data_IF_640603670585
#
_entry.id   IF_640603670585
#
_cell.length_a   1.000
_cell.length_b   1.000
_cell.length_c   1.000
_cell.angle_alpha   90.00
_cell.angle_beta   90.00
_cell.angle_gamma   90.00
#
_symmetry.space_group_name_H-M   'P 1'
#
loop_
_entity.id
_entity.type
_entity.pdbx_description
1 polymer ?
#
# COMPACT_ATOMS: atom_id res chain seq x y z
N UNK A 1 -19.55 -14.02 14.30
CA UNK A 1 -20.66 -13.18 14.78
C UNK A 1 -19.39 -11.63 15.40
N UNK A 2 -18.97 -10.56 14.82
CA UNK A 2 -18.25 -9.51 15.02
C UNK A 2 -18.84 -9.09 16.43
N UNK A 3 -17.73 -9.58 17.25
CA UNK A 3 -17.61 -8.70 18.92
C UNK A 3 -17.89 -6.69 18.63
N UNK A 4 -19.09 -6.34 18.51
CA UNK A 4 -19.14 -5.19 18.53
C UNK A 4 -18.75 -3.77 19.53
N UNK A 5 -18.65 -5.36 21.40
CA UNK A 5 -18.78 -4.41 22.17
C UNK A 5 -17.27 -4.23 22.66
N UNK A 6 -16.25 -4.61 21.85
CA UNK A 6 -14.40 -4.46 22.13
C UNK A 6 -14.47 -3.66 20.94
N UNK A 7 -14.94 -2.78 19.93
CA UNK A 7 -15.00 -2.29 18.86
C UNK A 7 -15.92 -0.83 19.61
N UNK A 8 -16.81 -0.79 20.56
CA UNK A 8 -17.46 -0.04 21.70
C UNK A 8 -16.80 0.49 22.36
N UNK A 9 -15.96 -0.06 22.86
CA UNK A 9 -14.95 -0.05 24.15
C UNK A 9 -13.59 1.00 23.52
N UNK A 10 -12.84 0.60 22.48
CA UNK A 10 -12.35 0.93 21.97
C UNK A 10 -12.64 2.66 21.37
N UNK A 11 -13.56 3.22 21.15
CA UNK A 11 -13.85 4.31 20.85
C UNK A 11 -14.34 4.74 21.96
N UNK A 12 -14.67 4.20 23.40
CA UNK A 12 -15.24 4.77 24.31
C UNK A 12 -14.14 5.11 25.13
N UNK A 13 -12.74 4.98 24.69
CA UNK A 13 -11.59 5.33 25.23
C UNK A 13 -11.45 6.94 24.51
N UNK A 14 -11.20 7.84 25.37
CA UNK A 14 -11.38 9.01 24.42
C UNK A 14 -10.48 9.52 24.04
N UNK A 15 -8.89 9.02 24.37
CA UNK A 15 -7.12 9.05 24.09
C UNK A 15 -7.22 7.96 22.83
N UNK A 16 -7.97 6.52 23.11
CA UNK A 16 -7.95 5.78 21.64
C UNK A 16 -8.33 6.38 20.36
N UNK A 17 -9.69 6.53 20.90
CA UNK A 17 -10.20 7.68 20.00
C UNK A 17 -9.70 8.50 19.05
N UNK A 18 -9.22 9.65 19.99
CA UNK A 18 -8.70 10.92 19.38
C UNK A 18 -7.04 10.35 18.55
N UNK A 19 -6.72 9.84 18.67
CA UNK A 19 -5.30 8.78 18.18
C UNK A 19 -5.57 8.16 16.80
N UNK A 20 -6.48 7.21 16.76
CA UNK A 20 -7.20 6.49 15.72
C UNK A 20 -7.53 7.71 14.16
N UNK A 21 -8.62 8.33 15.50
CA UNK A 21 -9.31 9.83 14.32
C UNK A 21 -7.96 11.05 13.49
N UNK A 22 -7.34 11.05 14.36
CA UNK A 22 -6.01 12.16 14.44
C UNK A 22 -4.97 11.13 13.23
N UNK A 23 -4.49 9.86 13.33
CA UNK A 23 -4.32 9.05 12.36
C UNK A 23 -4.92 9.44 10.66
N UNK A 24 -5.91 10.16 10.71
CA UNK A 24 -6.64 9.37 9.12
C UNK A 24 -6.23 10.22 8.25
N UNK A 25 -6.05 11.51 8.18
CA UNK A 25 -5.85 12.98 7.48
C UNK A 25 -4.25 12.48 7.23
N UNK A 26 -3.17 12.37 8.02
CA UNK A 26 -1.57 12.15 7.59
C UNK A 26 -1.62 10.80 6.78
N UNK A 27 -2.69 9.92 6.80
CA UNK A 27 -2.14 8.56 5.68
C UNK A 27 -2.85 8.46 4.58
N UNK A 28 -4.11 9.20 4.36
CA UNK A 28 -4.10 10.28 2.80
C UNK A 28 -3.45 9.80 1.88
N UNK A 29 -2.52 10.82 2.01
CA UNK A 29 -1.17 10.59 1.44
C UNK A 29 -0.59 9.54 0.51
N UNK A 30 -0.68 8.49 1.47
CA UNK A 30 -0.37 6.96 0.79
C UNK A 30 -1.42 6.32 -0.66
N UNK A 31 -2.25 7.01 -0.50
CA UNK A 31 -3.24 6.44 -1.39
C UNK A 31 -3.56 7.72 -2.53
N UNK A 32 -2.93 8.63 -1.89
CA UNK A 32 -3.19 10.09 -3.28
C UNK A 32 -1.68 9.91 -4.22
N UNK A 33 -0.80 9.86 -3.16
CA UNK A 33 0.42 10.15 -3.77
C UNK A 33 0.81 8.99 -5.46
N UNK A 34 0.67 8.30 -5.27
CA UNK A 34 1.27 6.73 -6.44
C UNK A 34 0.21 7.30 -7.89
N UNK A 35 -0.79 7.64 -7.66
CA UNK A 35 -2.05 8.18 -8.61
C UNK A 35 -1.13 9.57 -8.83
N UNK A 36 -1.74 10.88 -8.15
CA UNK A 36 -0.76 11.57 -8.01
C UNK A 36 0.22 12.09 -8.87
N UNK A 37 1.08 11.33 -8.26
CA UNK A 37 2.25 12.25 -8.96
C UNK A 37 1.77 11.37 -10.70
N UNK A 38 1.91 10.25 -11.27
CA UNK A 38 1.66 9.39 -12.08
C UNK A 38 0.98 10.53 -12.92
N UNK A 39 -0.32 11.00 -12.77
CA UNK A 39 -0.96 12.10 -13.26
C UNK A 39 -0.49 13.29 -13.68
N UNK A 40 -0.20 14.10 -12.41
CA UNK A 40 1.37 15.23 -12.35
C UNK A 40 2.19 14.68 -13.91
N UNK A 41 3.02 14.05 -13.37
CA UNK A 41 4.12 13.49 -14.42
C UNK A 41 3.53 12.90 -15.93
N UNK A 42 2.50 12.90 -16.15
CA UNK A 42 2.33 12.33 -17.40
C UNK A 42 1.61 13.45 -17.89
N UNK A 43 0.29 14.80 -17.22
CA UNK A 43 0.02 15.61 -17.83
C UNK A 43 0.77 16.69 -18.37
N UNK A 44 2.29 16.72 -17.81
CA UNK A 44 3.04 17.93 -17.96
C UNK A 44 4.38 17.11 -19.42
N UNK A 45 4.43 15.66 -19.35
CA UNK A 45 5.59 14.79 -19.95
C UNK A 45 5.13 14.44 -21.25
N UNK A 46 3.53 13.99 -21.15
CA UNK A 46 2.88 13.52 -22.16
C UNK A 46 3.24 12.14 -21.88
N UNK A 47 4.45 11.71 -21.27
CA UNK A 47 4.69 10.47 -21.04
C UNK A 47 4.18 9.15 -20.10
N UNK A 48 3.38 8.46 -20.11
CA UNK A 48 3.31 7.28 -18.82
C UNK A 48 5.02 6.38 -18.48
N UNK A 49 5.77 6.22 -19.72
CA UNK A 49 7.04 6.28 -19.23
C UNK A 49 8.10 6.68 -17.92
N UNK A 50 7.99 8.06 -18.57
CA UNK A 50 8.44 9.22 -17.40
C UNK A 50 7.46 9.01 -15.88
N UNK A 51 6.12 9.04 -16.20
CA UNK A 51 5.37 9.03 -14.80
C UNK A 51 5.39 7.61 -13.93
N UNK A 52 5.92 6.78 -14.65
CA UNK A 52 5.71 5.12 -13.87
C UNK A 52 7.11 5.35 -13.32
N UNK A 53 8.72 5.99 -14.02
CA UNK A 53 9.93 6.03 -13.67
C UNK A 53 10.00 6.99 -12.10
N UNK A 54 9.06 7.92 -12.18
CA UNK A 54 8.98 8.64 -10.91
C UNK A 54 8.20 8.49 -9.82
N UNK A 55 7.19 7.74 -10.47
CA UNK A 55 6.16 6.45 -9.29
C UNK A 55 7.02 5.48 -8.93
N UNK A 56 8.25 5.54 -9.12
CA UNK A 56 8.87 3.97 -8.88
C UNK A 56 9.95 4.33 -8.41
N UNK A 57 10.87 5.77 -8.53
CA UNK A 57 11.33 6.06 -7.32
C UNK A 57 11.05 6.65 -6.37
N UNK A 58 9.91 7.00 -6.16
CA UNK A 58 8.76 6.95 -4.76
C UNK A 58 8.37 6.18 -4.49
N UNK A 59 8.44 5.07 -4.76
CA UNK A 59 8.38 3.94 -4.17
C UNK A 59 9.43 3.16 -3.79
N UNK A 60 10.96 2.97 -4.24
CA UNK A 60 11.69 2.84 -3.90
C UNK A 60 12.42 3.15 -2.92
N UNK A 61 12.06 4.67 -2.84
CA UNK A 61 12.31 5.48 -1.87
C UNK A 61 11.66 4.62 0.05
N UNK A 62 10.55 4.75 -0.45
CA UNK A 62 9.49 4.18 0.18
C UNK A 62 10.75 2.75 1.14
N UNK A 63 10.69 1.90 0.24
CA UNK A 63 11.44 1.29 0.37
C UNK A 63 12.75 0.90 1.30
N UNK A 64 13.44 1.71 0.66
CA UNK A 64 14.40 1.99 1.38
C UNK A 64 14.61 2.69 3.15
N UNK A 65 13.31 3.24 2.61
CA UNK A 65 13.40 4.14 4.24
C UNK A 65 12.99 3.11 5.37
N UNK A 66 11.60 2.15 5.05
CA UNK A 66 10.74 0.94 6.00
C UNK A 66 11.66 0.38 6.39
N UNK A 67 12.65 -0.26 6.18
CA UNK A 67 13.94 -0.78 7.64
C UNK A 67 14.38 0.28 8.02
N UNK A 68 14.60 1.57 8.10
CA UNK A 68 15.59 2.51 8.81
C UNK A 68 14.76 3.42 9.99
N UNK A 69 13.33 3.91 8.97
CA UNK A 69 12.85 4.37 10.19
C UNK A 69 12.23 4.00 11.88
N UNK A 70 11.79 2.61 11.56
CA UNK A 70 11.44 2.12 13.09
C UNK A 70 12.50 2.68 13.98
N UNK A 71 13.66 2.25 13.70
CA UNK A 71 14.75 2.23 14.39
C UNK A 71 14.75 4.03 14.87
N UNK A 72 14.88 4.76 13.90
CA UNK A 72 14.89 6.21 13.97
C UNK A 72 13.47 6.45 14.76
N UNK A 73 12.86 5.82 14.83
CA UNK A 73 11.17 6.41 15.70
C UNK A 73 11.45 5.91 17.15
N UNK A 74 11.98 4.51 17.20
CA UNK A 74 12.66 4.10 18.37
C UNK A 74 13.06 5.11 19.55
N UNK A 75 14.20 5.04 18.27
CA UNK A 75 15.99 6.17 18.91
C UNK A 75 15.04 7.31 19.72
N UNK A 76 14.32 8.03 18.91
CA UNK A 76 14.42 9.36 19.23
C UNK A 76 12.55 10.29 19.80
N UNK A 77 11.80 8.71 19.70
CA UNK A 77 10.59 8.96 19.94
C UNK A 77 9.63 9.51 18.54
N UNK A 78 8.56 9.23 18.61
CA UNK A 78 7.52 9.26 17.78
C UNK A 78 7.47 10.76 17.14
N UNK A 79 7.02 11.73 18.45
CA UNK A 79 6.83 13.07 18.17
C UNK A 79 8.00 14.02 17.59
N UNK A 80 9.15 13.56 18.46
CA UNK A 80 10.50 13.88 17.90
C UNK A 80 10.74 13.38 16.42
N UNK A 81 10.54 12.16 15.33
CA UNK A 81 10.79 12.03 14.24
C UNK A 81 9.35 12.29 13.20
N UNK A 82 7.91 12.30 13.98
CA UNK A 82 7.33 12.17 12.85
C UNK A 82 6.77 14.30 12.66
N UNK A 83 6.96 15.02 13.47
CA UNK A 83 6.98 16.68 12.79
C UNK A 83 7.74 17.06 11.92
N UNK A 84 9.05 16.58 11.88
CA UNK A 84 10.10 16.98 10.96
C UNK A 84 9.90 16.32 9.63
N UNK A 85 9.42 14.66 9.53
CA UNK A 85 9.33 14.32 8.35
C UNK A 85 8.08 14.81 7.81
N UNK A 86 6.96 14.80 8.38
CA UNK A 86 6.06 15.32 8.08
C UNK A 86 6.03 16.99 7.22
N UNK A 87 6.62 17.81 7.74
CA UNK A 87 7.07 18.86 7.52
C UNK A 87 7.96 19.06 5.66
N UNK A 88 9.00 18.07 6.14
CA UNK A 88 9.86 17.76 4.78
C UNK A 88 9.62 16.53 3.96
N UNK A 89 8.47 16.24 4.46
CA UNK A 89 7.66 15.53 2.92
C UNK A 89 6.47 16.63 2.35
N UNK A 90 5.64 17.67 2.77
CA UNK A 90 5.56 18.38 2.01
C UNK A 90 6.07 19.37 1.09
N UNK A 91 7.31 19.50 2.10
CA UNK A 91 7.92 20.42 1.51
C UNK A 91 8.60 19.87 -0.14
N UNK A 92 9.40 18.48 0.23
CA UNK A 92 9.94 17.77 -0.76
C UNK A 92 8.53 17.55 -2.07
N UNK A 93 7.43 17.37 -1.90
CA UNK A 93 6.34 17.33 -3.10
C UNK A 93 5.92 18.31 -3.83
N UNK A 94 6.34 19.66 -2.35
CA UNK A 94 6.10 20.75 -3.31
C UNK A 94 6.93 21.26 -4.08
N UNK A 95 8.43 20.88 -3.65
CA UNK A 95 9.65 21.09 -4.70
C UNK A 95 9.46 19.81 -5.99
N UNK A 96 9.01 19.05 -5.69
CA UNK A 96 8.74 17.62 -7.08
C UNK A 96 7.10 18.56 -7.99
N UNK A 97 6.82 18.72 -7.33
CA UNK A 97 5.89 19.84 -8.14
C UNK A 97 6.21 20.90 -8.76
N UNK A 98 6.71 21.71 -8.29
CA UNK A 98 7.36 22.75 -8.67
C UNK A 98 8.51 22.68 -10.05
N UNK A 99 9.27 21.55 -9.22
CA UNK A 99 10.29 20.51 -10.73
C UNK A 99 9.53 20.00 -11.84
N UNK A 100 7.83 19.27 -11.63
CA UNK A 100 7.76 19.09 -13.19
C UNK A 100 6.63 19.94 -13.78
N UNK A 101 6.41 20.87 -12.68
CA UNK A 101 5.48 21.79 -13.79
C UNK A 101 6.53 23.19 -14.55
N UNK A 102 8.05 23.31 -13.63
CA UNK A 102 8.91 23.65 -14.75
C UNK A 102 9.76 23.08 -15.24
N UNK A 103 9.41 21.71 -15.87
CA UNK A 103 10.01 21.08 -16.56
C UNK A 103 11.23 20.82 -16.65
N UNK A 104 11.63 20.80 -15.24
CA UNK A 104 12.94 20.65 -15.02
C UNK A 104 13.66 18.91 -15.81
N UNK A 105 14.47 19.39 -16.04
CA UNK A 105 15.77 17.73 -16.46
C UNK A 105 14.38 16.90 -14.88
N UNK A 106 14.73 15.24 -16.08
CA UNK A 106 14.14 14.32 -15.67
C UNK A 106 14.62 13.50 -14.53
N UNK A 107 16.32 13.94 -14.53
CA UNK A 107 16.95 13.76 -13.47
C UNK A 107 16.81 13.90 -11.87
N UNK A 108 16.23 15.31 -11.79
CA UNK A 108 16.12 16.12 -11.06
C UNK A 108 14.33 15.84 -10.28
N UNK A 109 14.09 15.54 -11.36
CA UNK A 109 12.31 15.44 -10.95
C UNK A 109 12.72 13.90 -10.19
N UNK A 110 13.67 12.73 -10.58
CA UNK A 110 13.60 11.91 -9.84
C UNK A 110 13.98 11.25 -8.70
N UNK A 111 15.26 12.50 -8.39
CA UNK A 111 15.77 13.01 -7.20
C UNK A 111 14.94 13.49 -5.91
N UNK A 112 13.57 14.20 -6.57
CA UNK A 112 12.80 14.93 -5.76
C UNK A 112 11.75 14.06 -5.21
N UNK A 113 11.51 13.31 -6.87
CA UNK A 113 10.21 11.90 -6.29
C UNK A 113 11.03 10.73 -4.74
N UNK A 114 12.03 10.85 -5.23
CA UNK A 114 13.10 9.62 -3.99
C UNK A 114 13.33 10.58 -2.66
N UNK A 115 13.60 11.59 -2.99
CA UNK A 115 13.86 12.66 -1.83
C UNK A 115 12.18 12.68 -0.82
N UNK A 116 10.98 12.85 -1.47
CA UNK A 116 9.19 12.66 -0.95
C UNK A 116 9.04 11.53 -0.32
N UNK A 117 9.64 10.27 -1.22
CA UNK A 117 9.39 8.91 -0.49
C UNK A 117 10.16 8.58 0.82
N UNK A 118 11.62 8.91 0.44
CA UNK A 118 12.39 9.18 1.86
C UNK A 118 12.28 9.66 3.18
N UNK A 119 10.77 10.59 2.85
CA UNK A 119 10.96 11.56 4.24
C UNK A 119 9.39 11.28 4.49
N UNK A 120 8.67 10.15 3.92
CA UNK A 120 7.30 10.46 4.50
C UNK A 120 6.77 9.51 5.78
N UNK A 121 6.06 10.57 6.44
CA UNK A 121 5.86 9.95 7.82
C UNK A 121 5.23 8.57 7.86
N UNK A 122 5.94 8.00 8.88
CA UNK A 122 5.46 6.33 8.87
C UNK A 122 4.33 6.03 10.27
N UNK A 123 2.96 6.77 9.89
CA UNK A 123 2.20 7.08 11.10
C UNK A 123 1.65 5.36 11.42
N UNK A 124 1.88 4.68 10.08
CA UNK A 124 0.73 3.28 10.58
C UNK A 124 1.79 2.32 11.34
N UNK A 125 2.75 2.70 10.92
CA UNK A 125 4.08 1.82 11.47
C UNK A 125 3.80 2.23 13.07
N UNK A 126 3.95 3.58 13.21
CA UNK A 126 4.16 4.15 14.97
C UNK A 126 3.07 3.71 15.33
N UNK A 127 1.65 3.87 14.86
CA UNK A 127 0.32 3.34 15.59
C UNK A 127 0.37 1.79 15.95
N UNK A 128 0.62 1.07 14.90
CA UNK A 128 0.53 -0.42 15.09
C UNK A 128 2.09 -0.96 16.70
N UNK A 129 3.01 -0.32 16.10
CA UNK A 129 4.24 -0.25 17.48
C UNK A 129 3.49 -0.08 18.88
N UNK A 130 2.64 1.15 19.15
CA UNK A 130 2.29 1.47 20.44
C UNK A 130 0.67 0.45 20.61
N UNK A 131 -0.03 -0.07 19.62
CA UNK A 131 -0.91 -1.22 20.26
C UNK A 131 -0.25 -2.59 20.25
N UNK A 132 1.18 -2.74 20.60
CA UNK A 132 1.46 -4.36 20.40
C UNK A 132 1.96 -3.65 22.12
N UNK A 133 2.49 -2.44 22.38
CA UNK A 133 3.27 -1.84 23.80
C UNK A 133 2.56 -1.73 24.41
N UNK A 134 1.23 -0.85 24.21
CA UNK A 134 -0.30 -0.86 25.20
C UNK A 134 -0.59 -2.01 26.39
N UNK A 135 -1.16 -1.77 27.23
CA UNK A 135 -1.38 -2.65 28.59
C UNK A 135 -3.12 -2.94 27.89
N UNK A 136 -3.16 -2.98 26.92
CA UNK A 136 -4.65 -3.16 26.26
C UNK A 136 -4.90 -4.93 26.60
N UNK A 137 -6.13 -5.72 26.95
CA UNK A 137 -6.25 -6.72 26.80
C UNK A 137 -6.14 -7.45 25.59
N UNK A 138 -5.86 -8.45 25.01
CA UNK A 138 -5.51 -9.03 23.62
C UNK A 138 -7.03 -8.70 22.85
N UNK A 139 -7.92 -9.37 23.12
CA UNK A 139 -9.51 -8.68 22.26
C UNK A 139 -8.97 -7.21 22.04
N UNK A 140 -9.11 -6.12 22.91
CA UNK A 140 -8.81 -5.13 22.21
C UNK A 140 -7.83 -4.43 21.60
N UNK A 141 -6.38 -5.61 21.55
CA UNK A 141 -5.35 -5.06 20.58
C UNK A 141 -5.99 -5.64 19.09
N UNK A 142 -6.66 -6.48 19.24
CA UNK A 142 -6.89 -7.47 17.85
C UNK A 142 -8.35 -6.15 17.19
N UNK A 143 -9.00 -5.76 18.20
CA UNK A 143 -9.93 -4.40 17.35
C UNK A 143 -9.23 -3.39 16.72
N UNK A 144 -8.17 -2.63 17.89
CA UNK A 144 -7.45 -2.03 17.54
C UNK A 144 -6.80 -2.08 16.57
N UNK A 145 -6.40 -3.15 15.97
CA UNK A 145 -5.30 -3.71 14.71
C UNK A 145 -6.10 -3.97 13.46
N UNK A 146 -7.36 -4.32 13.62
CA UNK A 146 -8.43 -4.29 12.81
C UNK A 146 -9.19 -2.94 12.25
N UNK A 147 -9.09 -2.31 13.19
CA UNK A 147 -9.44 -0.60 13.32
C UNK A 147 -8.28 -0.25 12.07
N UNK A 148 -7.18 -0.33 12.05
CA UNK A 148 -6.12 0.09 11.60
C UNK A 148 -6.10 -0.40 10.36
N UNK A 149 -6.42 -1.43 9.77
CA UNK A 149 -6.57 -2.22 8.69
C UNK A 149 -7.26 -1.33 7.62
N UNK A 150 -8.49 -1.17 8.26
CA UNK A 150 -9.88 -0.65 7.82
C UNK A 150 -9.53 0.52 7.33
N UNK A 151 -8.47 1.43 8.35
CA UNK A 151 -8.60 2.63 8.13
C UNK A 151 -7.62 2.83 6.82
N UNK A 152 -5.99 1.87 6.97
CA UNK A 152 -5.56 1.65 5.87
C UNK A 152 -6.23 1.69 4.28
N UNK A 153 -7.22 0.54 4.14
CA UNK A 153 -7.79 0.22 3.33
C UNK A 153 -8.91 1.51 2.72
N UNK A 154 -9.89 2.17 3.52
CA UNK A 154 -10.21 3.57 3.55
C UNK A 154 -9.33 4.64 2.68
N UNK A 155 -8.19 4.60 3.12
CA UNK A 155 -7.14 5.27 2.58
C UNK A 155 -6.87 5.16 1.07
N UNK A 156 -6.73 3.93 0.57
CA UNK A 156 -6.33 3.21 -0.86
C UNK A 156 -7.88 3.35 -1.70
N UNK A 157 -9.11 3.62 -1.32
CA UNK A 157 -10.29 3.86 -1.59
C UNK A 157 -10.62 5.62 -1.82
N UNK A 158 -10.47 6.12 -0.55
CA UNK A 158 -10.96 7.81 -0.80
C UNK A 158 -9.22 8.51 -1.28
N UNK A 159 -7.93 8.25 -1.16
CA UNK A 159 -7.14 8.85 -1.71
C UNK A 159 -7.53 9.16 -3.20
N UNK A 160 -7.38 8.02 -4.09
CA UNK A 160 -7.70 8.29 -5.75
C UNK A 160 -8.89 8.70 -5.85
N UNK A 161 -9.90 8.99 -5.17
CA UNK A 161 -11.18 9.55 -5.23
C UNK A 161 -10.87 11.22 -4.98
N UNK A 162 -10.41 11.56 -3.93
CA UNK A 162 -9.69 12.94 -3.80
C UNK A 162 -8.91 13.54 -4.83
N UNK A 163 -8.02 12.84 -5.41
CA UNK A 163 -7.04 13.02 -6.71
C UNK A 163 -8.22 13.18 -7.64
N UNK A 164 -9.03 12.49 -8.18
CA UNK A 164 -10.15 12.85 -9.12
C UNK A 164 -10.65 13.86 -9.31
N UNK A 165 -11.28 14.41 -7.68
CA UNK A 165 -11.85 15.13 -7.43
C UNK A 165 -11.35 16.75 -7.33
N UNK A 166 -9.89 16.73 -7.09
CA UNK A 166 -9.39 17.27 -7.35
C UNK A 166 -8.77 17.85 -9.21
N UNK A 167 -8.82 17.11 -9.58
CA UNK A 167 -8.65 16.85 -11.08
C UNK A 167 -9.83 17.79 -11.69
N UNK A 168 -11.25 17.32 -11.12
CA UNK A 168 -11.98 18.16 -11.82
C UNK A 168 -12.16 19.48 -11.36
N UNK A 169 -11.92 20.05 -10.25
CA UNK A 169 -11.98 21.22 -9.75
C UNK A 169 -10.38 22.25 -9.85
N UNK A 170 -9.48 21.80 -10.69
CA UNK A 170 -8.27 21.85 -10.85
C UNK A 170 -7.48 21.26 -11.97
N UNK A 171 -6.31 20.98 -11.13
CA UNK A 171 -5.35 20.04 -11.68
C UNK A 171 -4.35 19.03 -11.28
N UNK A 172 -3.95 18.05 -12.15
CA UNK A 172 -2.92 16.89 -11.11
C UNK A 172 -2.26 17.44 -10.21
N UNK A 173 -1.50 18.59 -10.17
CA UNK A 173 -0.56 19.67 -9.20
C UNK A 173 -1.41 19.76 -7.93
N UNK A 174 -2.64 19.94 -8.14
CA UNK A 174 -3.53 20.30 -7.24
C UNK A 174 -3.83 19.46 -6.13
N UNK A 175 -3.46 18.08 -6.41
CA UNK A 175 -3.73 16.83 -5.92
C UNK A 175 -2.78 16.37 -5.29
N UNK A 176 -1.22 16.79 -5.79
CA UNK A 176 -0.60 16.49 -5.12
C UNK A 176 0.09 17.84 -4.23
N UNK A 177 -0.30 18.71 -4.06
CA UNK A 177 -0.07 20.04 -3.06
C UNK A 177 -1.37 19.41 -1.99
N UNK A 178 -2.91 18.89 -2.25
CA UNK A 178 -3.70 18.25 -1.41
C UNK A 178 -3.20 17.24 -0.65
N UNK A 179 -2.45 16.54 -0.94
CA UNK A 179 -1.46 15.58 0.04
C UNK A 179 -0.73 16.23 0.41
N UNK A 180 0.16 16.58 0.01
CA UNK A 180 1.09 17.61 1.15
C UNK A 180 1.07 18.64 2.17
N UNK A 181 -0.02 18.97 2.06
CA UNK A 181 -1.14 19.81 3.24
C UNK A 181 -1.72 18.85 4.10
N UNK A 182 -2.53 17.42 3.31
CA UNK A 182 -3.02 16.77 4.54
C UNK A 182 -1.98 15.55 5.28
N UNK A 183 -0.40 16.03 4.59
CA UNK A 183 0.27 15.24 5.16
C UNK A 183 1.58 15.95 6.64
N UNK A 184 1.28 16.91 6.50
CA UNK A 184 1.87 18.29 7.10
C UNK A 184 0.87 18.45 8.49
N UNK A 185 -0.32 18.86 7.77
CA UNK A 185 -1.21 19.28 9.29
C UNK A 185 -1.65 18.08 9.80
N UNK A 186 -1.83 17.33 9.20
CA UNK A 186 -2.17 15.87 9.72
C UNK A 186 -1.57 15.17 10.65
N UNK A 187 -0.14 15.50 9.87
CA UNK A 187 1.11 14.38 10.81
C UNK A 187 0.95 15.65 12.11
N UNK A 188 1.25 17.22 11.75
CA UNK A 188 1.00 17.83 12.86
C UNK A 188 0.15 17.72 14.14
N UNK A 189 -1.23 17.48 13.61
CA UNK A 189 -1.85 17.01 14.70
C UNK A 189 -1.96 15.76 15.22
N UNK A 190 -1.59 14.54 14.42
CA UNK A 190 -1.29 13.69 14.97
C UNK A 190 -0.44 13.48 16.13
N UNK A 191 0.80 14.22 15.70
CA UNK A 191 2.32 14.02 16.61
C UNK A 191 1.60 14.92 18.08
N UNK A 192 0.74 16.00 18.33
CA UNK A 192 0.38 16.73 19.18
C UNK A 192 -0.97 15.69 20.48
N UNK A 193 -1.11 14.17 19.79
CA UNK A 193 -2.20 13.82 20.64
C UNK A 193 -1.01 13.33 21.59
N UNK A 194 -2.47 13.55 23.00
CA UNK A 194 -1.59 13.12 24.17
C UNK A 194 -1.00 11.59 24.14
N UNK A 195 -1.70 10.42 23.80
CA UNK A 195 -1.13 9.44 23.67
C UNK A 195 0.00 9.09 23.09
N UNK A 196 0.71 9.91 22.10
CA UNK A 196 2.02 10.08 21.63
C UNK A 196 2.86 10.31 22.47
N UNK A 197 2.64 11.59 23.09
CA UNK A 197 3.67 11.87 24.00
C UNK A 197 3.74 11.19 25.34
N UNK A 198 2.76 10.34 25.54
CA UNK A 198 2.79 9.57 26.85
C UNK A 198 3.88 8.25 26.45
N UNK A 199 3.74 8.10 25.28
CA UNK A 199 4.04 6.84 24.74
C UNK A 199 5.45 6.65 24.36
N UNK A 200 6.46 8.22 24.95
CA UNK A 200 7.67 8.50 25.16
C UNK A 200 8.93 7.43 24.07
N UNK A 201 9.89 7.55 24.35
CA UNK A 201 11.25 6.72 23.91
C UNK A 201 11.00 5.23 24.40
N UNK A 202 11.32 4.20 23.68
CA UNK A 202 11.44 3.15 24.09
C UNK A 202 13.14 2.55 24.07
N UNK A 203 13.17 2.10 25.54
CA UNK A 203 14.67 1.33 25.99
C UNK A 203 14.70 0.37 24.34
N UNK A 204 15.52 0.57 23.05
CA UNK A 204 16.38 0.13 22.25
C UNK A 204 17.04 -1.09 22.73
N UNK A 205 16.36 -2.13 22.44
CA UNK A 205 16.55 -3.84 22.37
C UNK A 205 17.19 -4.16 21.40
N UNK A 206 18.75 -3.73 21.57
CA UNK A 206 19.74 -3.86 20.60
C UNK A 206 19.68 -5.55 19.67
N UNK A 207 20.54 -5.04 18.57
CA UNK A 207 20.56 -6.34 17.46
C UNK A 207 19.47 -7.83 17.42
N UNK A 208 18.53 -7.15 16.81
CA UNK A 208 18.11 -8.39 15.40
C UNK A 208 18.89 -8.35 14.76
N UNK A 209 19.53 -9.43 13.91
CA UNK A 209 19.74 -9.57 12.92
C UNK A 209 19.38 -9.41 11.71
N UNK A 210 19.65 -8.51 10.67
CA UNK A 210 18.50 -7.94 9.43
C UNK A 210 18.54 -9.22 8.86
N UNK A 211 19.44 -10.55 8.26
CA UNK A 211 18.91 -10.86 7.35
C UNK A 211 18.64 -12.67 7.95
N UNK A 212 18.37 -12.20 9.49
CA UNK A 212 17.70 -13.91 9.87
C UNK A 212 16.85 -13.88 9.57
N UNK A 213 15.31 -13.75 9.07
CA UNK A 213 14.22 -14.22 8.40
C UNK A 213 14.57 -15.29 6.84
N UNK A 214 15.82 -14.09 5.96
CA UNK A 214 15.89 -14.14 4.97
C UNK A 214 17.15 -16.31 5.01
N UNK A 215 17.52 -16.63 5.83
CA UNK A 215 18.09 -17.52 6.53
C UNK A 215 17.28 -18.71 5.94
N UNK A 216 15.58 -18.54 6.35
CA UNK A 216 14.81 -19.61 6.08
C UNK A 216 14.33 -19.85 4.51
N UNK A 217 14.84 -20.57 4.27
CA UNK A 217 14.09 -21.15 2.37
C UNK A 217 12.70 -21.05 2.33
N UNK A 218 11.73 -20.66 3.38
CA UNK A 218 10.33 -20.40 2.88
C UNK A 218 9.75 -18.85 2.88
N UNK A 219 10.73 -18.61 3.54
CA UNK A 219 10.58 -16.99 4.02
C UNK A 219 11.08 -16.27 2.28
N UNK A 220 11.68 -16.37 2.21
CA UNK A 220 12.70 -16.62 0.70
C UNK A 220 11.60 -16.77 -0.50
N UNK A 221 11.08 -17.95 -0.32
CA UNK A 221 10.36 -18.02 -1.40
C UNK A 221 9.00 -17.12 -1.32
N UNK A 222 8.69 -17.19 -0.09
CA UNK A 222 7.27 -15.97 0.22
C UNK A 222 7.50 -14.74 -0.50
N UNK A 223 8.59 -14.48 0.20
CA UNK A 223 8.97 -13.14 -0.10
C UNK A 223 9.24 -12.38 -1.90
N UNK A 224 9.75 -13.65 -2.66
CA UNK A 224 10.10 -13.30 -3.76
C UNK A 224 8.70 -13.19 -4.69
N UNK A 225 7.85 -14.22 -3.90
CA UNK A 225 6.61 -14.26 -4.40
C UNK A 225 5.80 -13.05 -4.44
N UNK A 226 5.85 -12.27 -3.03
CA UNK A 226 5.32 -11.10 -2.97
C UNK A 226 5.88 -10.06 -4.02
N UNK A 227 7.12 -10.03 -4.23
CA UNK A 227 7.77 -9.38 -5.24
C UNK A 227 6.89 -9.32 -6.65
N UNK A 228 6.69 -10.30 -6.96
CA UNK A 228 6.63 -11.21 -8.41
C UNK A 228 5.07 -10.46 -8.56
N UNK A 229 4.56 -10.83 -7.59
CA UNK A 229 3.03 -10.43 -7.52
C UNK A 229 2.81 -8.28 -7.66
N UNK A 230 3.69 -7.97 -6.78
CA UNK A 230 3.11 -6.43 -6.59
C UNK A 230 3.61 -6.17 -7.75
N UNK A 231 4.69 -6.27 -8.33
CA UNK A 231 5.11 -6.30 -9.85
C UNK A 231 3.75 -6.06 -10.87
N UNK A 232 2.87 -7.35 -10.85
CA UNK A 232 1.78 -7.51 -11.43
C UNK A 232 0.95 -6.03 -11.26
N UNK A 233 0.91 -5.59 -10.02
CA UNK A 233 -0.43 -5.15 -9.46
C UNK A 233 0.38 -3.74 -9.77
N UNK A 234 1.83 -3.45 -9.71
CA UNK A 234 2.01 -1.78 -10.50
C UNK A 234 1.73 -1.88 -11.93
N UNK A 235 1.76 -2.76 -12.55
CA UNK A 235 1.20 -3.13 -13.95
C UNK A 235 -0.01 -2.80 -14.29
N UNK A 236 -0.97 -3.55 -13.46
CA UNK A 236 -2.29 -3.26 -13.62
C UNK A 236 -2.76 -1.62 -12.81
N UNK A 237 -2.04 -1.06 -11.95
CA UNK A 237 -2.35 0.11 -11.52
C UNK A 237 -2.10 1.32 -12.13
N UNK A 238 -0.90 1.42 -13.04
CA UNK A 238 -0.57 2.11 -14.36
C UNK A 238 -1.71 2.72 -15.12
N UNK A 239 -2.02 1.05 -15.43
CA UNK A 239 -3.54 1.39 -16.67
C UNK A 239 -4.48 2.04 -16.45
N UNK A 240 -4.68 2.49 -15.14
CA UNK A 240 -6.17 2.33 -14.64
C UNK A 240 -5.78 4.37 -15.56
N UNK A 241 -5.09 5.12 -14.76
CA UNK A 241 -4.82 6.55 -15.59
C UNK A 241 -4.81 6.36 -16.88
N UNK A 242 -4.13 5.45 -17.63
CA UNK A 242 -4.00 5.32 -18.85
C UNK A 242 -5.25 5.61 -19.77
N UNK A 243 -5.72 4.21 -19.24
CA UNK A 243 -7.41 4.01 -19.68
C UNK A 243 -8.29 5.35 -19.56
N UNK A 244 -8.13 6.00 -18.67
CA UNK A 244 -8.63 7.43 -17.92
C UNK A 244 -8.35 8.26 -19.15
N UNK A 245 -7.13 8.57 -19.51
CA UNK A 245 -7.03 9.34 -20.42
C UNK A 245 -7.50 9.21 -21.62
N UNK A 246 -6.69 7.89 -22.26
CA UNK A 246 -7.31 7.28 -23.71
C UNK A 246 -8.74 7.21 -23.95
N UNK A 247 -9.69 7.47 -23.14
CA UNK A 247 -11.01 7.86 -22.74
C UNK A 247 -11.90 9.41 -23.09
N UNK A 248 -10.56 10.14 -23.33
CA UNK A 248 -10.82 11.25 -22.95
C UNK A 248 -11.45 12.05 -21.88
N UNK A 249 -11.24 11.50 -20.58
CA UNK A 249 -12.10 11.54 -19.23
C UNK A 249 -11.23 11.37 -18.20
N UNK A 250 -10.07 12.03 -18.08
CA UNK A 250 -9.02 11.71 -17.27
C UNK A 250 -9.45 11.25 -15.45
N UNK A 251 -10.39 12.21 -15.63
CA UNK A 251 -10.89 12.84 -13.90
C UNK A 251 -11.61 11.19 -13.68
N UNK A 252 -11.71 10.23 -14.13
CA UNK A 252 -12.79 8.88 -14.14
C UNK A 252 -11.88 8.16 -13.72
N UNK A 253 -10.58 8.45 -13.24
CA UNK A 253 -9.51 7.68 -12.93
C UNK A 253 -10.09 7.20 -11.68
N UNK A 254 -10.19 7.71 -10.57
CA UNK A 254 -11.16 7.59 -9.49
C UNK A 254 -11.99 6.34 -9.29
N UNK A 255 -12.98 6.57 -10.41
CA UNK A 255 -14.58 5.45 -10.09
C UNK A 255 -13.34 4.13 -10.27
N UNK A 256 -12.38 3.83 -11.26
CA UNK A 256 -11.76 2.66 -11.29
C UNK A 256 -10.85 2.13 -10.42
N UNK A 257 -10.50 3.07 -9.71
CA UNK A 257 -10.04 2.52 -8.64
C UNK A 257 -11.08 2.50 -7.14
N UNK A 258 -11.96 3.01 -6.96
CA UNK A 258 -13.26 2.85 -6.22
C UNK A 258 -13.71 0.89 -6.93
N UNK A 259 -14.26 1.21 -8.10
CA UNK A 259 -14.62 -0.34 -8.48
C UNK A 259 -13.35 -1.29 -8.07
N UNK A 260 -12.10 -1.12 -7.84
CA UNK A 260 -10.89 -1.93 -7.47
C UNK A 260 -11.08 -2.47 -5.73
N UNK A 261 -10.84 -0.77 -5.15
CA UNK A 261 -10.68 -0.86 -3.97
C UNK A 261 -12.10 -1.37 -2.98
N UNK A 262 -13.15 -1.04 -3.21
CA UNK A 262 -14.94 -1.44 -2.68
C UNK A 262 -14.66 -3.16 -2.35
N UNK A 263 -14.83 -4.19 -3.56
CA UNK A 263 -14.60 -5.51 -3.74
C UNK A 263 -13.61 -5.59 -2.89
N UNK A 264 -12.27 -5.00 -2.81
CA UNK A 264 -11.15 -5.52 -2.08
C UNK A 264 -11.45 -5.42 -0.50
N UNK A 265 -11.71 -4.37 -0.64
CA UNK A 265 -12.24 -4.09 1.11
C UNK A 265 -13.50 -5.18 1.68
N UNK A 266 -14.35 -5.47 0.86
CA UNK A 266 -15.47 -6.21 1.15
C UNK A 266 -15.02 -7.60 1.68
N UNK A 267 -14.17 -7.66 0.12
CA UNK A 267 -13.95 -9.56 0.16
C UNK A 267 -12.73 -9.86 1.33
N UNK A 268 -12.04 -8.76 1.87
CA UNK A 268 -10.75 -9.05 2.68
C UNK A 268 -11.49 -9.22 3.86
N UNK A 269 -12.30 -8.22 4.38
CA UNK A 269 -13.21 -8.57 5.93
C UNK A 269 -13.75 -10.14 5.86
N UNK A 270 -14.58 -10.53 4.62
CA UNK A 270 -15.10 -11.43 4.20
C UNK A 270 -14.35 -12.53 4.60
N UNK A 271 -13.32 -12.37 3.85
CA UNK A 271 -11.97 -13.61 3.79
C UNK A 271 -11.40 -13.64 5.54
N UNK A 272 -11.49 -12.75 6.27
CA UNK A 272 -10.97 -13.18 8.00
C UNK A 272 -12.26 -13.56 8.39
N UNK A 273 -13.65 -13.95 7.65
CA UNK A 273 -14.02 -14.39 8.68
C UNK A 273 -14.63 -15.85 7.91
N UNK A 274 -14.06 -16.03 6.90
CA UNK A 274 -14.18 -17.27 6.03
C UNK A 274 -13.00 -18.36 6.88
N UNK A 275 -13.82 -19.55 7.10
CA UNK A 275 -12.82 -20.39 8.05
C UNK A 275 -12.67 -21.53 6.61
N UNK A 276 -11.83 -21.15 5.58
CA UNK A 276 -11.70 -21.34 4.62
C UNK A 276 -10.37 -22.52 5.23
N UNK A 277 -10.54 -24.34 4.63
CA UNK A 277 -9.47 -25.25 5.55
C UNK A 277 -8.70 -25.52 3.93
N UNK A 278 -8.53 -25.12 3.07
CA UNK A 278 -7.68 -24.70 2.09
C UNK A 278 -6.24 -24.63 2.52
N UNK A 279 -5.05 -24.72 2.02
CA UNK A 279 -3.72 -24.71 2.04
C UNK A 279 -3.31 -23.19 1.68
N UNK A 280 -3.04 -22.19 2.32
CA UNK A 280 -2.29 -20.97 2.21
C UNK A 280 -1.81 -20.39 0.79
N UNK A 281 -1.34 -22.02 0.16
CA UNK A 281 -0.62 -21.77 -1.41
C UNK A 281 -1.64 -21.83 -2.34
N UNK A 282 -2.77 -22.63 -2.27
CA UNK A 282 -4.27 -23.06 -3.03
C UNK A 282 -4.60 -21.32 -2.94
N UNK A 283 -4.93 -20.98 -2.01
CA UNK A 283 -5.30 -19.53 -1.90
C UNK A 283 -4.92 -18.09 -2.52
N UNK A 284 -3.79 -18.41 -2.46
CA UNK A 284 -2.80 -17.14 -3.09
C UNK A 284 -2.90 -17.61 -4.49
N UNK A 285 -2.78 -18.72 -4.88
CA UNK A 285 -2.66 -19.11 -6.55
C UNK A 285 -3.87 -18.95 -7.00
N UNK A 286 -5.10 -19.17 -6.11
CA UNK A 286 -6.33 -18.99 -6.96
C UNK A 286 -6.35 -17.66 -6.82
N UNK A 287 -6.55 -16.55 -5.92
CA UNK A 287 -6.48 -15.26 -6.16
C UNK A 287 -5.93 -14.80 -6.87
N UNK A 288 -4.59 -15.40 -7.37
CA UNK A 288 -3.43 -14.41 -8.64
C UNK A 288 -4.45 -15.34 -9.93
N UNK A 289 -4.56 -15.83 -9.70
CA UNK A 289 -5.15 -16.40 -11.00
C UNK A 289 -6.46 -15.87 -11.66
N UNK A 290 -7.54 -15.59 -10.54
CA UNK A 290 -8.39 -14.68 -10.77
C UNK A 290 -7.92 -13.18 -10.90
N UNK A 291 -7.02 -12.62 -10.61
CA UNK A 291 -6.20 -11.61 -10.82
C UNK A 291 -6.20 -11.40 -12.31
N UNK A 292 -5.42 -12.46 -12.48
CA UNK A 292 -4.87 -12.28 -14.09
C UNK A 292 -6.45 -12.24 -15.12
N UNK A 293 -6.90 -13.15 -14.87
CA UNK A 293 -8.11 -13.15 -15.79
C UNK A 293 -9.25 -11.64 -15.67
N UNK A 294 -9.59 -11.18 -14.60
CA UNK A 294 -9.84 -9.72 -14.32
C UNK A 294 -9.10 -8.78 -15.07
N UNK A 295 -7.75 -8.66 -15.27
CA UNK A 295 -6.76 -8.46 -15.64
C UNK A 295 -7.17 -8.63 -18.01
N UNK A 296 -7.09 -9.29 -17.93
CA UNK A 296 -7.13 -9.83 -19.53
C UNK A 296 -8.72 -9.13 -19.57
N UNK A 297 -9.65 -9.68 -18.97
CA UNK A 297 -11.00 -8.73 -18.98
C UNK A 297 -10.71 -7.24 -19.37
N UNK A 298 -9.98 -6.74 -18.45
CA UNK A 298 -9.57 -4.99 -18.53
C UNK A 298 -9.02 -4.89 -20.09
N UNK A 299 -8.32 -5.58 -20.42
CA UNK A 299 -7.65 -5.59 -21.61
C UNK A 299 -8.02 -5.93 -23.41
N UNK A 300 -9.32 -6.39 -23.05
CA UNK A 300 -10.15 -7.18 -23.69
C UNK A 300 -11.51 -5.72 -24.06
N UNK A 301 -11.47 -4.94 -23.09
CA UNK A 301 -12.69 -3.77 -22.76
C UNK A 301 -11.87 -2.52 -23.50
N UNK A 302 -12.70 -2.27 -25.00
CA UNK A 302 -12.69 -0.84 -25.23
C UNK A 302 -13.63 0.07 -24.61
N UNK A 303 -14.87 -0.80 -23.60
CA UNK A 303 -15.85 0.25 -23.39
C UNK A 303 -15.70 0.67 -21.96
N UNK A 304 -15.53 1.75 -21.46
CA UNK A 304 -15.37 2.63 -19.95
C UNK A 304 -15.65 1.26 -18.77
N UNK A 305 -17.42 0.95 -19.02
CA UNK A 305 -17.93 -0.10 -17.96
C UNK A 305 -17.85 -1.21 -18.27
N UNK A 306 -17.06 -1.60 -19.34
CA UNK A 306 -16.58 -2.93 -19.47
C UNK A 306 -15.23 -3.18 -18.18
N UNK A 307 -14.06 -2.07 -18.70
CA UNK A 307 -13.15 -1.92 -18.22
C UNK A 307 -13.22 -1.78 -16.29
N UNK A 308 -14.16 -0.91 -15.86
CA UNK A 308 -14.94 -0.89 -14.40
C UNK A 308 -14.92 -2.49 -14.06
N UNK A 309 -16.21 -3.17 -14.42
CA UNK A 309 -16.51 -4.95 -14.23
C UNK A 309 -15.40 -5.52 -14.35
N UNK A 310 -13.74 -5.23 -15.11
CA UNK A 310 -12.57 -6.25 -15.23
C UNK A 310 -11.91 -5.31 -13.41
N UNK A 311 -11.66 -4.12 -13.48
CA UNK A 311 -11.69 -3.34 -11.98
C UNK A 311 -12.20 -3.92 -10.83
N UNK A 312 -13.12 -3.99 -11.23
CA UNK A 312 -14.10 -5.36 -9.59
C UNK A 312 -14.20 -6.49 -9.49
N UNK A 313 -13.79 -7.05 -10.62
CA UNK A 313 -13.33 -8.48 -10.73
C UNK A 313 -12.18 -8.72 -10.04
N UNK A 314 -11.32 -7.96 -10.61
CA UNK A 314 -9.49 -7.50 -9.98
C UNK A 314 -9.43 -7.24 -8.62
N UNK A 315 -10.45 -6.85 -7.90
CA UNK A 315 -10.78 -6.18 -6.99
C UNK A 315 -11.16 -7.24 -5.53
N UNK A 316 -12.27 -8.18 -6.10
CA UNK A 316 -12.54 -9.02 -5.35
C UNK A 316 -11.75 -10.18 -4.91
N UNK A 317 -10.14 -10.10 -5.57
CA UNK A 317 -9.27 -11.21 -4.93
C UNK A 317 -8.08 -10.67 -4.51
N UNK A 318 -7.82 -9.56 -4.61
CA UNK A 318 -6.70 -8.43 -3.93
C UNK A 318 -6.81 -8.45 -2.79
N UNK A 319 -8.01 -8.35 -1.76
CA UNK A 319 -7.69 -8.11 -0.49
C UNK A 319 -7.54 -9.64 0.14
N UNK A 320 -8.25 -10.87 -0.47
CA UNK A 320 -8.15 -12.20 0.08
C UNK A 320 -6.43 -12.77 0.23
N UNK A 321 -6.00 -12.09 -1.23
CA UNK A 321 -4.76 -12.48 -1.75
C UNK A 321 -3.76 -11.86 -0.98
N UNK A 322 -3.90 -10.60 -0.57
CA UNK A 322 -2.93 -9.49 0.76
C UNK A 322 -3.02 -10.48 2.06
N UNK A 323 -4.60 -10.81 2.27
CA UNK A 323 -4.42 -11.26 3.91
C UNK A 323 -3.57 -12.87 3.92
N UNK A 324 -4.27 -13.58 2.66
CA UNK A 324 -3.54 -15.26 2.73
C UNK A 324 -1.34 -14.93 2.48
N UNK A 325 -1.19 -13.66 1.86
CA UNK A 325 0.04 -13.69 1.95
C UNK A 325 0.60 -13.40 3.49
N UNK A 326 0.30 -12.44 3.92
CA UNK A 326 0.08 -12.28 5.61
C UNK A 326 0.64 -13.04 5.94
N UNK A 327 -0.48 -14.06 6.51
CA UNK A 327 -0.68 -15.51 7.39
C UNK A 327 0.24 -15.96 6.82
N UNK A 328 0.75 -16.31 5.40
CA UNK A 328 1.76 -17.32 4.78
C UNK A 328 2.89 -17.05 5.61
N UNK A 329 3.44 -15.86 5.41
CA UNK A 329 5.04 -15.19 5.93
C UNK A 329 4.86 -15.26 7.55
N UNK A 330 3.47 -14.81 8.12
CA UNK A 330 3.53 -14.70 9.72
C UNK A 330 4.17 -16.29 10.25
N UNK A 331 3.52 -17.48 9.44
CA UNK A 331 3.79 -18.85 9.57
C UNK A 331 5.02 -19.73 9.13
N UNK A 332 5.90 -18.83 7.98
CA UNK A 332 7.01 -19.59 7.89
C UNK A 332 8.14 -18.84 8.43
N UNK A 333 7.63 -17.18 8.93
CA UNK A 333 8.80 -16.70 9.72
C UNK A 333 9.27 -16.98 10.82
N UNK A 334 9.84 -17.28 11.17
CA UNK A 334 10.48 -17.59 12.83
C UNK A 334 10.49 -16.39 13.75
N UNK A 335 9.76 -17.10 15.19
CA UNK A 335 9.06 -16.25 16.01
C UNK A 335 9.86 -15.31 16.21
N UNK A 336 11.18 -15.46 16.54
CA UNK A 336 11.97 -14.13 16.72
C UNK A 336 12.36 -13.37 15.68
N UNK A 337 11.99 -13.52 14.54
CA UNK A 337 12.48 -12.84 12.79
C UNK A 337 11.22 -12.27 12.63
N UNK A 338 10.10 -12.39 13.58
CA UNK A 338 8.35 -12.41 12.54
C UNK A 338 8.83 -10.93 12.49
N UNK A 339 9.02 -9.75 12.74
CA UNK A 339 9.25 -7.87 12.92
C UNK A 339 9.67 -7.93 11.07
N UNK A 340 11.03 -8.88 11.30
CA UNK A 340 11.59 -8.61 10.04
C UNK A 340 11.79 -8.74 8.64
N UNK A 341 10.59 -10.01 8.94
CA UNK A 341 9.98 -10.63 8.08
C UNK A 341 8.99 -9.99 7.21
N UNK A 342 8.47 -9.17 8.18
CA UNK A 342 7.07 -8.64 7.73
C UNK A 342 7.94 -7.18 6.99
N UNK A 343 8.87 -6.50 7.64
CA UNK A 343 9.41 -5.18 7.22
C UNK A 343 9.95 -5.53 5.58
N UNK A 344 11.04 -7.05 5.60
CA UNK A 344 11.14 -7.77 3.89
C UNK A 344 10.19 -7.43 3.23
N UNK A 345 8.85 -8.25 3.27
CA UNK A 345 7.53 -7.99 3.08
C UNK A 345 7.05 -6.76 2.45
N UNK A 346 7.22 -5.27 3.24
CA UNK A 346 6.67 -4.66 2.36
C UNK A 346 8.26 -3.82 2.03
N UNK A 347 9.67 -3.89 1.89
CA UNK A 347 10.26 -3.69 1.17
C UNK A 347 10.19 -3.81 -0.28
N UNK A 348 10.02 -4.98 -0.27
CA UNK A 348 9.99 -6.09 -1.70
C UNK A 348 8.87 -5.77 -2.90
N UNK A 349 7.31 -5.59 -1.78
CA UNK A 349 6.76 -5.42 -2.08
C UNK A 349 6.47 -4.10 -3.23
N UNK A 350 7.02 -2.44 -2.43
CA UNK A 350 7.32 -1.52 -2.67
C UNK A 350 8.16 -1.38 -4.05
N UNK A 351 9.51 -2.40 -3.84
CA UNK A 351 10.18 -2.27 -4.99
C UNK A 351 9.55 -3.20 -6.04
N UNK A 352 8.51 -3.87 -6.43
CA UNK A 352 7.90 -4.66 -7.25
C UNK A 352 6.94 -4.08 -7.52
N UNK A 353 6.09 -3.30 -6.64
CA UNK A 353 5.03 -2.23 -7.53
C UNK A 353 5.96 -1.78 -8.24
N UNK A 354 6.48 -0.24 -7.74
CA UNK A 354 7.44 0.57 -8.32
C UNK A 354 7.73 -0.06 -9.39
N UNK A 355 8.39 -1.26 -9.54
CA UNK A 355 9.55 -1.78 -10.95
C UNK A 355 8.38 -2.26 -12.15
N UNK A 356 6.84 -2.57 -11.30
CA UNK A 356 5.23 -3.11 -12.25
C UNK A 356 5.20 -1.26 -13.04
N UNK A 357 5.36 -0.10 -12.23
CA UNK A 357 4.99 0.80 -12.51
C UNK A 357 5.94 1.17 -13.78
N UNK A 358 6.36 1.39 -13.74
CA UNK A 358 8.09 1.64 -14.30
C UNK A 358 7.78 1.04 -15.65
N UNK A 359 7.59 -0.44 -15.62
CA UNK A 359 7.91 -1.47 -16.82
C UNK A 359 6.41 -1.05 -17.05
N UNK A 360 5.24 -0.95 -16.87
CA UNK A 360 4.07 -0.86 -17.49
C UNK A 360 4.13 0.38 -18.34
N UNK A 361 4.51 1.66 -17.53
CA UNK A 361 4.72 2.91 -18.11
C UNK A 361 5.23 2.86 -19.61
N UNK A 362 6.29 2.28 -19.69
CA UNK A 362 7.42 1.91 -20.52
C UNK A 362 6.28 0.59 -21.90
N UNK A 363 5.77 -0.35 -21.34
CA UNK A 363 5.09 -0.78 -22.26
C UNK A 363 3.36 -0.47 -22.83
N UNK A 364 3.05 0.95 -22.10
CA UNK A 364 2.09 1.66 -22.24
C UNK A 364 2.07 2.37 -23.65
N UNK A 365 3.15 3.12 -23.19
CA UNK A 365 3.85 3.76 -24.71
C UNK A 365 4.76 3.22 -26.08
N UNK A 366 4.90 1.66 -25.66
CA UNK A 366 5.37 0.95 -26.91
C UNK A 366 4.41 -0.15 -27.58
N UNK A 367 3.79 -0.56 -26.87
CA UNK A 367 3.00 -1.65 -26.99
C UNK A 367 1.11 -1.38 -27.18
N UNK A 368 0.71 -0.64 -26.07
CA UNK A 368 -0.60 -0.06 -25.16
C UNK A 368 -0.82 -0.81 -24.56
N UNK A 369 -2.43 -0.17 -23.68
CA UNK A 369 -2.81 -0.35 -22.60
C UNK A 369 -2.91 -2.19 -22.69
N UNK A 370 -4.03 -2.53 -23.62
CA UNK A 370 -4.23 -3.71 -23.43
C UNK A 370 -3.41 -4.68 -23.83
N UNK A 371 -1.92 -4.55 -24.51
CA UNK A 371 -0.52 -5.78 -24.39
C UNK A 371 0.11 -5.04 -22.59
N UNK A 372 -0.11 -4.28 -22.05
CA UNK A 372 0.61 -4.25 -20.55
C UNK A 372 -0.23 -5.21 -19.93
N UNK A 373 -1.76 -4.98 -20.29
CA UNK A 373 -2.55 -6.38 -19.46
C UNK A 373 -2.44 -7.51 -19.51
N UNK A 374 -2.30 -7.79 -20.88
CA UNK A 374 -2.08 -9.10 -21.02
C UNK A 374 -0.83 -9.39 -20.61
N UNK A 375 0.16 -8.76 -20.40
CA UNK A 375 1.67 -8.95 -19.83
C UNK A 375 1.48 -9.55 -18.15
N UNK A 376 1.03 -8.34 -17.61
CA UNK A 376 -0.09 -8.09 -16.05
C UNK A 376 -0.39 -9.45 -15.99
N UNK A 377 -1.21 -10.25 -16.70
CA UNK A 377 -2.01 -11.29 -16.42
C UNK A 377 -0.81 -12.66 -16.75
N UNK A 378 0.07 -12.21 -17.31
CA UNK A 378 1.06 -13.36 -17.43
C UNK A 378 1.85 -13.47 -16.13
N UNK A 379 2.48 -12.35 -15.94
CA UNK A 379 3.29 -12.61 -14.63
C UNK A 379 2.53 -13.03 -13.59
N UNK A 380 0.95 -12.42 -13.53
CA UNK A 380 0.15 -12.99 -12.18
C UNK A 380 0.14 -14.36 -12.12
N UNK A 381 -0.40 -15.28 -13.67
CA UNK A 381 -0.24 -16.36 -13.93
C UNK A 381 0.68 -16.81 -13.24
N UNK A 382 1.96 -16.89 -13.94
CA UNK A 382 3.35 -16.80 -13.46
C UNK A 382 3.61 -17.28 -11.90
N UNK A 383 3.43 -15.96 -11.45
CA UNK A 383 3.35 -16.03 -9.76
C UNK A 383 2.44 -16.62 -9.28
N UNK A 384 1.10 -16.95 -9.23
CA UNK A 384 0.19 -17.50 -8.89
C UNK A 384 0.27 -19.14 -8.74
N UNK A 385 1.70 -19.82 -10.16
CA UNK A 385 1.51 -20.89 -10.05
C UNK A 385 3.05 -20.77 -9.29
N UNK A 386 3.97 -20.06 -9.08
CA UNK A 386 5.18 -20.61 -8.50
C UNK A 386 4.50 -20.30 -6.74
N UNK A 387 3.25 -20.28 -6.06
CA UNK A 387 3.02 -20.60 -4.97
C UNK A 387 2.95 -22.14 -4.90
N UNK A 388 2.60 -22.76 -5.87
CA UNK A 388 3.39 -24.24 -5.18
C UNK A 388 4.67 -24.60 -5.27
N UNK A 389 5.59 -24.09 -5.55
CA UNK A 389 6.90 -24.15 -4.35
C UNK A 389 7.59 -23.46 -3.37
N UNK A 390 6.48 -22.41 -2.89
CA UNK A 390 6.53 -22.26 -1.74
C UNK A 390 6.03 -23.37 -0.26
N UNK A 391 6.95 -24.03 0.29
CA UNK A 391 5.96 -24.85 1.78
C UNK A 391 4.80 -24.30 1.69
N UNK A 392 4.01 -25.63 1.74
CA UNK A 392 2.47 -25.60 2.26
C UNK A 392 2.60 -25.38 3.94
N UNK A 393 1.83 -24.66 3.98
CA UNK A 393 0.62 -23.78 5.70
C UNK A 393 -0.52 -24.15 5.65
N UNK A 394 -0.74 -25.08 6.21
CA UNK A 394 -2.38 -25.20 6.71
C UNK A 394 -3.20 -23.66 6.94
N UNK A 395 -3.93 -23.44 6.36
CA UNK A 395 -4.64 -22.67 6.75
C UNK A 395 -5.63 -22.93 8.96
N UNK A 396 -5.76 -22.07 9.26
CA UNK A 396 -5.70 -22.05 10.92
C UNK A 396 -7.14 -22.88 11.24
N UNK A 397 -6.89 -24.37 11.44
CA UNK A 397 -7.67 -25.16 11.81
C UNK A 397 -7.17 -25.50 13.56
N UNK A 398 -8.14 -24.85 14.06
CA UNK A 398 -7.62 -25.10 15.65
C UNK A 398 -8.13 -26.65 15.81
N UNK A 399 -7.14 -26.81 16.81
CA UNK A 399 -7.00 -28.58 17.85
C UNK A 399 -9.10 -28.53 17.66
N UNK A 400 -9.50 -29.50 16.65
CA UNK A 400 -10.54 -29.94 17.76
C UNK A 400 -10.37 -30.74 19.12
N UNK A 401 -10.93 -29.87 19.91
CA UNK A 401 -11.14 -31.05 21.28
C UNK A 401 -9.88 -31.08 22.43
N UNK A 402 -10.11 -30.16 23.17
CA UNK A 402 -10.03 -30.71 24.71
C UNK A 402 -10.53 -29.95 25.94
#
# INVERSE_FOLDING_TARGET
>A
MLDLTTYRALFADHELRRIVLASVAPRLPIGMNALGLTLLVQSQSGSFAHAGLVSAAYMGALAVQAPVIGRVVDQNGPRGVMLPLGMLHALALLLLTLAVTQRAPLAVVLVSAFAAGIVFPPISMTIRAMYRKSDMNDALKQSAFAVEAAIMEGCFIIGPLLVSLTMLAASPAFAVLAAALLASVGTWHFARSGALVRWGRVEYVAQRHWLGPLQSFGVRRALLLSLCLSMGIGLNEITLPAFANASGYPARVGWFYAAMSVPSAIMGVAYGSWRLRWPLNRQIMLSGLWLAGGSLLMAASTQTWAFMLGCALTGLAFGPMMTALSLQLGKLAPSEYSTEAFTWSTTLFMIGLGVGFWAGGMMIERHGIATTLVACSALMTIAALCCLLVPEVRGTAQPEGA
#
